data_IF_874923204820
#
_entry.id   IF_874923204820
#
_cell.length_a   1.000
_cell.length_b   1.000
_cell.length_c   1.000
_cell.angle_alpha   90.00
_cell.angle_beta   90.00
_cell.angle_gamma   90.00
#
_symmetry.space_group_name_H-M   'P 1'
#
loop_
_entity.id
_entity.type
_entity.pdbx_description
1 polymer ?
#
# COMPACT_ATOMS: atom_id res chain seq x y z
N UNK A 1 -11.80 41.96 -30.71
CA UNK A 1 -11.29 41.28 -29.31
C UNK A 1 -11.59 39.82 -28.84
N UNK A 2 -10.88 39.37 -29.06
CA UNK A 2 -10.16 37.86 -29.16
C UNK A 2 -10.33 37.40 -27.56
N UNK A 3 -11.32 36.61 -27.29
CA UNK A 3 -10.98 35.90 -25.74
C UNK A 3 -10.29 34.60 -26.13
N UNK A 4 -8.99 34.61 -25.60
CA UNK A 4 -8.44 33.70 -25.45
C UNK A 4 -8.61 32.38 -24.15
N UNK A 5 -9.69 31.42 -24.48
CA UNK A 5 -9.86 30.69 -23.58
C UNK A 5 -8.68 29.81 -23.53
N UNK A 6 -7.49 30.30 -22.63
CA UNK A 6 -6.37 28.53 -22.33
C UNK A 6 -7.17 27.44 -21.88
N UNK A 7 -7.55 26.61 -22.36
CA UNK A 7 -7.14 25.13 -22.20
C UNK A 7 -6.15 24.89 -21.71
N UNK A 8 -6.24 25.32 -19.91
CA UNK A 8 -5.62 24.14 -19.69
C UNK A 8 -5.64 22.70 -19.65
N UNK A 9 -4.72 22.34 -20.47
CA UNK A 9 -4.16 20.87 -20.68
C UNK A 9 -3.66 20.25 -18.83
N UNK A 10 -4.76 20.32 -18.59
CA UNK A 10 -4.58 19.42 -17.14
C UNK A 10 -3.81 18.16 -17.81
N UNK A 11 -2.88 18.26 -16.99
CA UNK A 11 -1.97 16.74 -17.20
C UNK A 11 -2.57 15.66 -16.34
N UNK A 12 -3.40 15.10 -16.55
CA UNK A 12 -3.85 13.98 -15.75
C UNK A 12 -2.73 12.92 -15.70
N UNK A 13 -2.24 13.11 -14.23
CA UNK A 13 -1.13 12.16 -14.17
C UNK A 13 -1.74 10.58 -14.32
N UNK A 14 -0.84 9.66 -14.57
CA UNK A 14 -0.76 8.24 -15.29
C UNK A 14 -0.23 7.45 -13.96
N UNK A 15 -1.18 7.17 -12.91
CA UNK A 15 -1.19 6.34 -11.88
C UNK A 15 -1.51 4.93 -12.15
N UNK A 16 -1.22 4.07 -11.51
CA UNK A 16 -2.12 2.99 -10.56
C UNK A 16 -2.26 2.93 -9.43
N UNK A 17 -3.58 3.11 -8.69
CA UNK A 17 -3.99 2.69 -7.39
C UNK A 17 -4.20 1.53 -7.24
N UNK A 18 -3.30 0.79 -5.45
CA UNK A 18 -3.39 -0.40 -5.05
C UNK A 18 -4.03 -0.09 -4.33
N UNK A 19 -4.84 -0.86 -3.90
CA UNK A 19 -5.74 -0.83 -2.44
C UNK A 19 -5.65 -1.63 -1.53
N UNK A 20 -4.78 -2.23 -0.44
CA UNK A 20 -4.23 -2.97 0.50
C UNK A 20 -5.77 -3.51 1.11
N UNK A 21 -6.07 -4.24 1.67
CA UNK A 21 -7.74 -4.72 1.94
C UNK A 21 -7.72 -6.10 2.55
N UNK A 22 -8.60 -5.64 3.93
CA UNK A 22 -8.56 -6.98 4.53
C UNK A 22 -10.25 -7.23 5.32
N UNK A 23 -11.24 -7.04 3.92
CA UNK A 23 -12.38 -7.20 4.33
C UNK A 23 -12.76 -8.18 5.32
N UNK A 24 -12.70 -9.45 5.23
CA UNK A 24 -12.97 -10.53 6.03
C UNK A 24 -11.83 -10.70 7.57
N UNK A 25 -11.15 -9.54 7.82
CA UNK A 25 -10.65 -10.07 8.72
C UNK A 25 -10.75 -10.04 10.22
N UNK A 26 -12.19 -9.08 10.16
CA UNK A 26 -12.63 -9.22 11.52
C UNK A 26 -14.37 -9.50 10.44
N UNK A 27 -14.67 -10.57 11.02
CA UNK A 27 -16.14 -10.93 10.42
C UNK A 27 -17.52 -10.00 10.76
N UNK A 28 -17.38 -9.64 11.90
CA UNK A 28 -18.09 -8.84 12.39
C UNK A 28 -18.19 -7.23 11.52
N UNK A 29 -17.03 -6.83 11.39
CA UNK A 29 -17.05 -5.68 10.82
C UNK A 29 -16.58 -5.45 9.09
N UNK A 30 -17.42 -6.68 8.60
CA UNK A 30 -16.51 -7.00 6.94
C UNK A 30 -18.16 -6.30 6.02
N UNK A 31 -18.87 -6.31 6.46
CA UNK A 31 -19.85 -5.23 5.72
C UNK A 31 -19.70 -3.78 5.96
N UNK A 32 -19.49 -3.58 6.83
CA UNK A 32 -18.34 -2.22 6.93
C UNK A 32 -17.38 -1.82 5.69
N UNK A 33 -16.59 -2.18 6.75
CA UNK A 33 -15.34 -2.82 5.53
C UNK A 33 -15.08 -2.68 3.60
N UNK A 34 -16.08 -3.63 3.73
CA UNK A 34 -16.40 -3.79 2.35
C UNK A 34 -17.31 -2.63 1.59
N UNK A 35 -18.31 -1.70 2.27
CA UNK A 35 -18.67 -0.95 2.04
C UNK A 35 -17.48 0.74 1.97
N UNK A 36 -17.00 0.66 2.85
CA UNK A 36 -15.37 1.95 2.58
C UNK A 36 -14.81 1.74 1.51
N UNK A 37 -14.67 0.08 1.44
CA UNK A 37 -13.93 -0.20 0.05
C UNK A 37 -14.49 0.57 -1.21
N UNK A 38 -15.47 0.10 -1.40
CA UNK A 38 -16.23 0.61 -2.85
C UNK A 38 -16.52 1.68 -2.52
N UNK A 39 -16.68 2.52 -1.54
CA UNK A 39 -16.35 4.63 -1.49
C UNK A 39 -15.24 5.18 -2.02
N UNK A 40 -14.31 4.12 -1.74
CA UNK A 40 -12.80 4.87 -2.02
C UNK A 40 -12.71 4.61 -3.24
N UNK A 41 -13.04 2.87 -4.04
CA UNK A 41 -12.90 2.78 -5.23
C UNK A 41 -13.52 3.47 -6.56
N UNK A 42 -15.14 3.46 -5.68
CA UNK A 42 -16.09 5.06 -6.10
C UNK A 42 -15.43 6.24 -6.22
N UNK A 43 -15.22 6.50 -5.58
CA UNK A 43 -13.84 7.93 -5.88
C UNK A 43 -13.17 8.11 -6.03
N UNK A 44 -12.38 7.48 -6.16
CA UNK A 44 -11.29 6.74 -7.31
C UNK A 44 -11.40 7.06 -8.67
N UNK A 45 -12.52 6.18 -9.07
CA UNK A 45 -13.48 6.16 -10.37
C UNK A 45 -13.77 7.49 -10.62
N UNK A 46 -14.20 8.23 -10.09
CA UNK A 46 -15.12 9.69 -10.49
C UNK A 46 -13.90 10.56 -10.70
N UNK A 47 -12.93 10.40 -10.03
CA UNK A 47 -11.63 11.33 -10.16
C UNK A 47 -10.38 11.23 -10.86
N UNK A 48 -10.07 9.85 -11.08
CA UNK A 48 -9.50 9.45 -12.01
C UNK A 48 -9.50 8.69 -13.40
N UNK A 49 -10.41 8.56 -13.89
CA UNK A 49 -11.04 7.84 -14.43
C UNK A 49 -10.09 6.76 -15.88
N UNK A 50 -8.99 7.20 -15.67
CA UNK A 50 -7.98 6.40 -16.64
C UNK A 50 -6.58 5.69 -15.72
N UNK A 51 -7.46 6.03 -14.50
CA UNK A 51 -5.68 5.13 -13.65
C UNK A 51 -6.39 4.02 -13.01
N UNK A 52 -5.56 2.60 -13.63
CA UNK A 52 -6.10 1.72 -13.41
C UNK A 52 -6.17 1.76 -11.55
N UNK A 53 -7.32 0.53 -11.33
CA UNK A 53 -7.26 0.27 -9.49
C UNK A 53 -7.55 -1.11 -9.17
N UNK A 54 -6.28 -1.16 -8.39
CA UNK A 54 -5.97 -2.89 -8.19
C UNK A 54 -6.82 -2.49 -6.36
N UNK A 55 -7.48 -4.12 -6.14
CA UNK A 55 -7.67 -4.27 -4.68
C UNK A 55 -6.73 -5.74 -4.67
N UNK A 56 -6.04 -5.60 -3.52
CA UNK A 56 -5.50 -6.93 -2.56
C UNK A 56 -5.77 -6.89 -1.55
N UNK A 57 -6.53 -8.20 -1.29
CA UNK A 57 -7.17 -8.64 -0.57
C UNK A 57 -6.44 -9.83 0.14
N UNK A 58 -6.00 -9.78 1.30
CA UNK A 58 -4.58 -10.00 2.07
C UNK A 58 -5.30 -11.31 3.53
N UNK A 59 -7.14 -10.41 3.53
CA UNK A 59 -7.31 -11.55 5.07
C UNK A 59 -7.56 -12.71 4.87
N UNK A 60 -7.13 -13.35 6.33
CA UNK A 60 -7.11 -14.84 6.46
C UNK A 60 -8.42 -16.02 5.21
N UNK A 61 -9.77 -15.49 6.01
CA UNK A 61 -11.16 -15.59 4.95
C UNK A 61 -11.48 -15.10 4.27
N UNK A 62 -11.56 -15.70 3.00
CA UNK A 62 -11.40 -15.50 1.43
C UNK A 62 -12.54 -14.90 1.23
N UNK A 63 -13.22 -13.97 0.29
CA UNK A 63 -14.06 -13.49 0.40
C UNK A 63 -15.08 -14.23 -0.21
N UNK A 64 -16.49 -14.02 0.17
CA UNK A 64 -17.40 -14.77 -0.44
C UNK A 64 -17.58 -14.39 -2.32
N UNK A 65 -18.41 -15.30 -2.66
CA UNK A 65 -19.33 -14.41 -4.09
C UNK A 65 -19.72 -13.52 -4.57
N UNK A 66 -20.70 -12.89 -3.44
CA UNK A 66 -21.18 -11.88 -3.20
C UNK A 66 -20.27 -10.35 -3.19
N UNK A 67 -19.15 -10.45 -1.96
CA UNK A 67 -18.33 -9.71 -2.09
C UNK A 67 -17.20 -9.31 -3.23
N UNK A 68 -16.86 -10.67 -3.93
CA UNK A 68 -15.95 -10.47 -5.13
C UNK A 68 -16.65 -9.52 -6.28
N UNK A 69 -17.81 -9.97 -6.32
CA UNK A 69 -18.44 -9.96 -7.47
C UNK A 69 -18.97 -8.11 -7.24
N UNK A 70 -18.80 -7.69 -6.29
CA UNK A 70 -19.26 -6.29 -5.58
C UNK A 70 -18.17 -5.45 -5.82
N UNK A 71 -17.16 -6.03 -5.77
CA UNK A 71 -15.74 -5.35 -5.81
C UNK A 71 -15.32 -5.66 -7.34
N UNK A 72 -15.06 -6.51 -8.52
CA UNK A 72 -14.80 -6.60 -9.64
C UNK A 72 -15.76 -5.64 -10.02
N UNK A 73 -17.12 -4.95 -10.23
CA UNK A 73 -18.25 -4.20 -11.16
C UNK A 73 -17.08 -2.88 -10.82
N UNK A 74 -16.25 -2.36 -10.26
CA UNK A 74 -15.71 -0.97 -10.25
C UNK A 74 -14.24 -1.13 -9.55
N UNK A 75 -13.39 -2.48 -9.87
CA UNK A 75 -11.96 -2.44 -10.38
C UNK A 75 -11.41 -2.85 -11.26
N UNK A 76 -10.32 -2.53 -11.89
CA UNK A 76 -9.53 -3.50 -12.65
C UNK A 76 -9.68 -4.58 -12.85
N UNK A 77 -8.56 -5.20 -11.36
CA UNK A 77 -8.14 -5.67 -10.89
C UNK A 77 -8.83 -5.99 -9.52
N UNK A 78 -8.58 -7.61 -8.84
CA UNK A 78 -8.49 -8.12 -7.58
C UNK A 78 -7.82 -9.12 -6.99
N UNK A 79 -6.78 -9.15 -6.63
CA UNK A 79 -5.99 -10.07 -6.16
C UNK A 79 -6.35 -11.06 -4.86
N UNK A 80 -6.69 -11.92 -4.64
CA UNK A 80 -6.76 -12.56 -3.34
C UNK A 80 -5.35 -13.36 -2.80
N UNK A 81 -4.53 -12.90 -2.11
CA UNK A 81 -3.47 -13.12 -1.40
C UNK A 81 -3.90 -14.26 -0.19
N UNK A 82 -3.29 -15.34 -0.95
CA UNK A 82 -3.06 -16.76 0.19
C UNK A 82 -2.06 -17.18 1.18
N UNK A 83 -2.02 -16.96 2.65
CA UNK A 83 -0.51 -16.96 3.39
C UNK A 83 -0.29 -18.83 2.99
N UNK A 84 0.98 -19.11 2.39
CA UNK A 84 1.55 -19.85 2.12
C UNK A 84 2.00 -20.79 3.66
N UNK A 85 2.61 -22.54 3.45
CA UNK A 85 2.56 -22.86 4.78
C UNK A 85 3.60 -22.25 5.84
N UNK A 86 4.18 -21.54 5.18
CA UNK A 86 5.96 -20.87 6.30
C UNK A 86 4.38 -20.16 7.22
N UNK A 87 3.94 -19.08 6.44
CA UNK A 87 3.42 -18.32 7.69
C UNK A 87 2.05 -18.92 8.06
N UNK A 88 1.39 -19.65 7.79
CA UNK A 88 0.53 -20.83 8.21
C UNK A 88 1.21 -21.25 9.92
N UNK A 89 2.36 -21.79 9.39
CA UNK A 89 3.17 -22.48 10.66
C UNK A 89 3.49 -21.25 11.64
N UNK A 90 3.96 -20.16 11.17
CA UNK A 90 3.80 -19.22 11.94
C UNK A 90 3.04 -18.46 12.89
N UNK A 91 1.77 -18.09 12.20
CA UNK A 91 0.40 -18.20 13.39
C UNK A 91 0.05 -18.80 14.23
N UNK A 92 0.44 -20.71 13.95
CA UNK A 92 0.22 -21.02 14.58
C UNK A 92 1.15 -21.71 15.53
N UNK A 93 2.29 -20.64 15.96
CA UNK A 93 3.05 -20.71 17.17
C UNK A 93 2.94 -19.87 17.76
N UNK A 94 1.37 -19.33 17.47
CA UNK A 94 0.88 -18.37 18.64
C UNK A 94 1.61 -16.80 18.72
N UNK A 95 2.09 -16.44 17.70
CA UNK A 95 2.67 -14.87 17.74
C UNK A 95 1.52 -14.25 17.83
N UNK A 96 1.57 -12.69 18.18
CA UNK A 96 0.30 -11.65 17.99
C UNK A 96 -0.36 -11.37 16.41
N UNK A 97 -1.86 -11.08 16.66
CA UNK A 97 -2.68 -11.57 15.52
C UNK A 97 -2.45 -10.30 15.03
N UNK A 98 -2.11 -8.57 15.53
CA UNK A 98 -1.91 -8.06 14.70
C UNK A 98 -0.65 -7.48 13.96
N UNK A 99 0.35 -7.96 14.89
CA UNK A 99 2.06 -8.41 14.16
C UNK A 99 1.76 -9.12 12.93
N UNK A 100 1.42 -9.97 13.10
CA UNK A 100 1.17 -11.17 11.79
C UNK A 100 0.46 -10.35 10.62
N UNK A 101 -1.05 -10.21 10.93
CA UNK A 101 -1.52 -8.81 9.90
C UNK A 101 -0.68 -8.13 9.03
N UNK A 102 0.10 -7.49 10.19
CA UNK A 102 0.92 -6.08 9.28
C UNK A 102 2.18 -7.09 8.36
N UNK A 103 2.64 -8.68 9.25
CA UNK A 103 3.65 -9.35 7.63
C UNK A 103 2.47 -9.89 7.08
N UNK A 104 1.41 -10.22 7.03
CA UNK A 104 0.49 -10.79 5.76
C UNK A 104 0.59 -9.45 4.55
N UNK A 105 0.15 -8.17 5.17
CA UNK A 105 0.03 -7.01 4.30
C UNK A 105 1.41 -6.82 3.65
N UNK A 106 2.18 -7.04 4.19
CA UNK A 106 3.70 -6.64 3.43
C UNK A 106 4.16 -7.49 2.55
N UNK A 107 3.68 -8.70 2.91
CA UNK A 107 4.11 -10.34 1.60
C UNK A 107 2.77 -10.08 0.41
N UNK A 108 1.94 -9.70 0.95
CA UNK A 108 0.61 -9.73 0.31
C UNK A 108 1.13 -8.89 -1.18
N UNK A 109 1.65 -6.62 -0.51
CA UNK A 109 2.25 -6.58 -1.33
C UNK A 109 2.93 -6.78 -2.28
N UNK A 110 4.06 -7.59 -1.63
CA UNK A 110 5.16 -7.75 -2.16
C UNK A 110 5.08 -8.79 -3.46
N UNK A 111 3.76 -9.62 -3.00
CA UNK A 111 3.37 -11.19 -3.72
C UNK A 111 2.84 -10.06 -5.15
N UNK A 112 1.68 -9.57 -4.86
CA UNK A 112 1.12 -8.78 -6.07
C UNK A 112 2.01 -8.01 -7.06
N UNK A 113 3.18 -6.85 -6.55
CA UNK A 113 4.47 -6.43 -6.83
C UNK A 113 5.29 -7.29 -8.27
N UNK A 114 5.46 -8.11 -7.71
CA UNK A 114 5.86 -9.38 -8.27
C UNK A 114 5.35 -10.16 -9.71
N UNK A 115 3.63 -10.30 -9.86
CA UNK A 115 3.24 -10.75 -10.43
C UNK A 115 2.78 -9.64 -11.71
N UNK A 116 2.49 -8.66 -10.87
CA UNK A 116 2.29 -7.30 -11.59
C UNK A 116 3.45 -6.45 -12.54
N UNK A 117 4.34 -7.07 -11.98
CA UNK A 117 6.08 -6.34 -12.53
C UNK A 117 6.23 -7.29 -13.76
N UNK A 118 5.96 -8.58 -13.40
CA UNK A 118 6.25 -10.43 -14.12
C UNK A 118 5.07 -10.07 -15.85
N UNK A 119 3.72 -8.97 -15.29
CA UNK A 119 2.76 -8.95 -16.64
C UNK A 119 3.08 -7.83 -17.29
N UNK A 120 3.41 -6.81 -16.50
CA UNK A 120 4.27 -5.39 -17.42
C UNK A 120 2.70 -4.33 -17.05
N UNK A 121 2.21 -4.39 -15.79
CA UNK A 121 1.00 -3.78 -15.46
C UNK A 121 1.77 -2.68 -15.28
N UNK A 122 2.77 -1.91 -15.28
CA UNK A 122 3.02 -0.96 -14.91
C UNK A 122 4.06 -0.05 -15.80
N UNK A 123 3.90 -0.54 -17.05
CA UNK A 123 4.26 0.34 -18.00
C UNK A 123 3.65 1.45 -18.80
N UNK A 124 2.48 1.55 -18.80
CA UNK A 124 1.94 2.90 -19.12
C UNK A 124 1.12 4.03 -17.82
N UNK A 125 1.98 3.59 -17.10
CA UNK A 125 1.65 4.84 -15.62
C UNK A 125 3.22 5.45 -15.50
N UNK A 126 3.26 6.34 -14.56
CA UNK A 126 4.47 6.89 -13.97
C UNK A 126 4.31 7.03 -13.06
N UNK A 127 3.81 6.43 -12.07
CA UNK A 127 3.56 6.60 -10.73
C UNK A 127 2.31 5.17 -9.94
N UNK A 128 2.97 4.72 -8.71
CA UNK A 128 1.86 3.23 -8.40
C UNK A 128 1.64 4.48 -6.52
N UNK A 129 0.60 4.49 -6.50
CA UNK A 129 -0.04 4.88 -5.38
C UNK A 129 -0.79 4.04 -4.32
N UNK A 130 -0.38 3.40 -3.55
CA UNK A 130 -0.60 2.75 -2.23
C UNK A 130 -1.36 2.90 -1.35
N UNK A 131 -2.73 2.35 -1.38
CA UNK A 131 -3.89 2.83 0.44
C UNK A 131 -3.92 1.53 0.61
N UNK A 132 -4.49 2.22 2.08
CA UNK A 132 -4.74 1.39 2.66
C UNK A 132 -6.14 1.26 3.01
N UNK A 133 -7.03 0.46 3.11
CA UNK A 133 -8.74 0.47 3.16
C UNK A 133 -8.96 1.67 4.53
N UNK A 134 -10.32 2.18 3.68
CA UNK A 134 -10.67 3.45 5.00
C UNK A 134 -9.79 4.67 4.64
N UNK A 135 -8.14 4.70 3.98
CA UNK A 135 -7.84 5.68 4.26
C UNK A 135 -8.09 6.69 3.05
N UNK A 136 -8.60 8.03 3.28
CA UNK A 136 -9.15 9.07 2.31
C UNK A 136 -7.90 9.25 1.69
N UNK A 137 -7.56 9.94 0.06
CA UNK A 137 -6.63 10.29 -1.03
C UNK A 137 -6.44 11.70 -0.66
N UNK A 138 -4.90 11.88 0.30
CA UNK A 138 -4.24 12.71 0.22
C UNK A 138 -4.40 13.73 -1.04
N UNK A 139 -4.50 15.07 -0.87
CA UNK A 139 -4.93 16.01 -2.05
C UNK A 139 -3.66 16.60 -2.29
N UNK A 140 -2.88 16.49 -0.80
CA UNK A 140 -1.24 17.11 -1.31
C UNK A 140 -0.34 16.24 -2.32
N UNK A 141 -0.50 15.01 -2.01
CA UNK A 141 -0.06 13.86 -2.72
C UNK A 141 -0.38 14.10 -4.11
N UNK A 142 -1.80 14.01 -4.62
CA UNK A 142 -1.95 14.12 -5.86
C UNK A 142 -1.26 15.10 -6.80
N UNK A 143 -1.74 16.33 -5.82
CA UNK A 143 -1.09 17.82 -6.57
C UNK A 143 0.59 17.85 -6.30
N UNK A 144 1.18 17.11 -5.92
CA UNK A 144 2.72 17.04 -6.11
C UNK A 144 2.96 16.15 -7.50
N UNK A 145 1.99 14.72 -7.52
CA UNK A 145 2.45 13.53 -8.47
C UNK A 145 1.59 14.29 -10.01
N UNK A 146 1.09 15.57 -10.22
CA UNK A 146 0.54 16.19 -11.21
C UNK A 146 1.81 17.58 -11.86
N UNK A 147 2.59 17.77 -10.70
CA UNK A 147 3.58 18.34 -10.95
C UNK A 147 5.31 17.91 -11.91
N UNK A 148 5.07 17.42 -13.09
CA UNK A 148 5.53 16.97 -13.87
C UNK A 148 7.40 16.86 -13.87
N UNK A 149 7.85 17.90 -13.60
CA UNK A 149 8.84 18.34 -13.52
C UNK A 149 9.86 18.02 -12.12
N UNK A 150 9.76 17.68 -11.31
CA UNK A 150 9.93 17.18 -9.65
C UNK A 150 10.86 15.70 -9.08
N UNK A 151 9.74 15.22 -9.67
CA UNK A 151 9.72 13.76 -8.99
C UNK A 151 9.59 12.21 -9.85
N UNK A 152 10.49 12.16 -10.68
CA UNK A 152 10.93 11.10 -11.41
C UNK A 152 12.35 10.34 -9.97
N UNK A 153 12.14 8.85 -10.01
CA UNK A 153 12.81 8.30 -9.64
C UNK A 153 12.98 8.68 -8.01
N UNK A 154 11.55 8.58 -7.20
CA UNK A 154 11.52 9.01 -6.02
C UNK A 154 10.41 8.85 -5.43
N UNK A 155 10.08 8.35 -3.82
CA UNK A 155 9.49 7.61 -3.18
C UNK A 155 8.64 9.03 -2.89
N UNK A 156 7.22 9.04 -2.43
CA UNK A 156 6.64 9.74 -1.53
C UNK A 156 6.01 9.39 -0.41
N UNK A 157 6.87 9.75 0.86
CA UNK A 157 6.14 9.39 2.19
C UNK A 157 5.51 10.79 2.59
N UNK A 158 4.38 10.55 3.47
CA UNK A 158 4.85 11.19 4.87
C UNK A 158 5.66 11.51 5.60
N UNK A 159 6.00 12.66 5.97
CA UNK A 159 7.01 13.06 7.11
C UNK A 159 7.34 12.08 7.84
N UNK A 160 8.43 11.47 8.08
CA UNK A 160 8.54 10.21 8.98
C UNK A 160 8.15 10.50 10.85
N UNK A 161 7.50 10.12 11.50
CA UNK A 161 7.07 9.87 12.95
C UNK A 161 8.14 9.23 13.72
N UNK A 162 8.12 9.44 15.30
CA UNK A 162 8.33 8.47 15.76
C UNK A 162 7.52 7.55 16.67
N UNK A 163 7.71 6.42 17.01
CA UNK A 163 6.88 5.59 17.91
C UNK A 163 7.12 5.58 19.17
N UNK A 164 6.75 5.78 20.31
CA UNK A 164 6.88 5.80 21.75
C UNK A 164 6.65 4.24 21.54
N UNK A 165 8.32 3.79 22.33
CA UNK A 165 8.60 2.40 23.05
C UNK A 165 8.01 2.58 24.33
N UNK A 166 7.18 1.71 24.51
CA UNK A 166 6.62 1.33 25.73
C UNK A 166 7.63 1.15 26.86
N UNK A 167 8.81 0.44 26.50
CA UNK A 167 10.03 0.81 27.60
C UNK A 167 11.43 1.83 27.12
N UNK A 168 10.75 2.65 28.51
CA UNK A 168 12.01 3.70 28.74
C UNK A 168 13.51 3.73 28.60
N UNK A 169 14.13 2.43 28.21
CA UNK A 169 15.18 1.85 27.44
C UNK A 169 15.49 1.77 26.30
N UNK A 170 14.30 1.78 25.66
CA UNK A 170 14.41 1.51 23.93
C UNK A 170 14.21 2.83 23.00
N UNK A 171 15.35 2.66 22.16
CA UNK A 171 15.57 4.10 21.44
C UNK A 171 13.90 4.33 20.65
N UNK A 172 13.87 5.75 20.71
CA UNK A 172 12.56 5.85 19.97
C UNK A 172 12.67 5.29 18.37
N UNK A 173 11.61 4.37 17.68
CA UNK A 173 11.61 3.92 16.75
C UNK A 173 11.23 5.26 15.53
N UNK A 174 12.02 5.19 14.49
CA UNK A 174 11.21 6.18 13.33
C UNK A 174 10.52 5.09 12.38
N UNK A 175 9.46 5.71 11.44
CA UNK A 175 9.04 4.96 10.95
C UNK A 175 7.98 5.81 9.50
N UNK A 176 7.92 5.56 8.68
CA UNK A 176 7.06 6.36 7.77
C UNK A 176 5.69 5.73 8.16
N UNK A 177 4.26 6.72 8.05
CA UNK A 177 3.60 6.42 7.88
C UNK A 177 2.81 5.45 6.56
N UNK A 178 2.46 4.56 6.85
CA UNK A 178 2.28 4.34 5.01
C UNK A 178 0.94 3.67 4.81
N UNK A 179 -0.19 4.08 5.64
CA UNK A 179 -1.63 4.61 5.51
C UNK A 179 -1.44 4.90 3.91
N UNK A 180 -0.69 5.79 3.23
CA UNK A 180 -0.87 6.11 2.25
C UNK A 180 0.60 6.76 1.57
N UNK A 181 0.99 6.16 0.56
CA UNK A 181 2.28 6.50 0.19
C UNK A 181 2.43 6.37 -1.55
N UNK A 182 3.17 6.47 -1.97
CA UNK A 182 3.32 6.01 -3.50
C UNK A 182 5.03 6.41 -4.13
N UNK A 183 5.57 5.72 -5.40
CA UNK A 183 6.49 5.66 -5.84
C UNK A 183 6.44 6.05 -7.56
N UNK A 184 7.45 6.79 -7.71
CA UNK A 184 7.86 6.71 -9.42
C UNK A 184 7.81 4.62 -9.66
N UNK A 185 7.02 4.68 -10.83
CA UNK A 185 6.78 3.27 -11.59
C UNK A 185 8.05 2.71 -12.22
N UNK A 186 9.01 3.43 -12.53
CA UNK A 186 10.44 2.85 -12.91
C UNK A 186 11.27 2.51 -11.25
N UNK A 187 10.85 2.44 -10.28
CA UNK A 187 11.00 2.35 -9.06
C UNK A 187 10.51 0.58 -8.50
N UNK A 188 10.24 0.08 -9.19
CA UNK A 188 9.16 -0.97 -8.96
C UNK A 188 10.20 -2.01 -8.69
N UNK A 189 11.13 -2.28 -9.38
CA UNK A 189 11.91 -3.61 -9.00
C UNK A 189 12.50 -3.28 -7.91
N UNK A 190 13.20 -2.14 -7.59
CA UNK A 190 13.93 -1.75 -6.14
C UNK A 190 12.80 -1.72 -4.82
N UNK A 191 11.40 -1.28 -5.24
CA UNK A 191 10.10 -1.79 -4.31
C UNK A 191 10.11 -2.61 -3.93
N UNK A 192 10.28 -4.03 -4.88
CA UNK A 192 10.13 -5.20 -4.87
C UNK A 192 11.62 -6.10 -3.87
N UNK A 193 12.53 -5.91 -4.02
CA UNK A 193 13.94 -5.84 -3.33
C UNK A 193 13.59 -5.17 -1.67
N UNK A 194 13.12 -3.90 -1.28
CA UNK A 194 13.08 -3.46 -0.35
C UNK A 194 12.05 -4.16 0.41
N UNK A 195 10.84 -4.47 -0.16
CA UNK A 195 9.89 -5.58 0.39
C UNK A 195 10.29 -6.78 0.34
N UNK A 196 11.44 -7.36 -0.13
CA UNK A 196 11.68 -8.60 0.10
C UNK A 196 12.64 -8.84 1.73
N UNK A 197 13.27 -7.72 1.82
CA UNK A 197 14.10 -7.49 2.86
C UNK A 197 13.34 -7.06 4.20
N UNK A 198 12.32 -6.50 3.84
CA UNK A 198 11.23 -6.12 4.97
C UNK A 198 10.28 -7.20 5.35
N UNK A 199 9.93 -7.83 4.36
CA UNK A 199 9.04 -9.28 5.04
C UNK A 199 9.74 -10.24 5.25
N UNK A 200 11.17 -10.44 5.02
CA UNK A 200 12.10 -11.48 5.44
C UNK A 200 12.19 -10.87 7.04
N UNK A 201 12.85 -9.80 7.40
CA UNK A 201 13.12 -9.20 9.08
C UNK A 201 11.70 -9.23 9.75
N UNK A 202 10.62 -8.60 9.27
CA UNK A 202 9.44 -8.76 9.83
C UNK A 202 8.64 -9.80 10.63
N UNK A 203 9.28 -11.32 9.31
CA UNK A 203 9.81 -12.47 9.86
C UNK A 203 10.21 -12.88 10.94
N UNK A 204 11.76 -12.64 10.67
CA UNK A 204 12.38 -13.30 11.70
C UNK A 204 11.98 -12.65 13.20
N UNK A 205 11.72 -11.39 13.21
CA UNK A 205 11.18 -10.71 14.46
C UNK A 205 10.24 -12.01 15.31
N UNK A 206 8.92 -11.77 14.69
CA UNK A 206 7.75 -12.62 14.68
C UNK A 206 8.25 -13.95 15.39
N UNK A 207 9.15 -14.42 14.65
CA UNK A 207 9.65 -15.89 14.85
C UNK A 207 10.59 -16.39 16.29
N UNK A 208 11.13 -14.87 16.37
CA UNK A 208 11.77 -14.43 17.77
C UNK A 208 11.05 -14.78 19.04
N UNK A 209 9.73 -14.03 18.94
CA UNK A 209 8.79 -13.68 19.63
C UNK A 209 9.46 -12.29 20.29
N UNK A 210 10.64 -11.40 19.48
CA UNK A 210 10.81 -10.52 20.05
C UNK A 210 10.17 -9.40 19.39
N UNK A 211 10.04 -8.10 20.13
CA UNK A 211 9.15 -7.02 19.86
C UNK A 211 8.08 -6.73 18.74
N UNK A 212 6.99 -7.61 19.29
CA UNK A 212 6.34 -7.86 18.21
C UNK A 212 5.69 -6.16 17.59
N UNK A 213 5.80 -5.48 18.62
CA UNK A 213 5.24 -4.14 18.01
C UNK A 213 6.21 -3.38 17.02
N UNK A 214 7.22 -3.94 16.55
CA UNK A 214 8.13 -3.39 15.39
C UNK A 214 8.04 -4.27 14.15
N UNK A 215 6.90 -4.99 13.91
CA UNK A 215 6.80 -5.50 12.71
C UNK A 215 5.36 -4.65 12.03
N UNK A 216 6.14 -3.40 11.35
CA UNK A 216 5.27 -2.53 10.65
C UNK A 216 6.08 -2.20 9.45
N UNK A 217 4.72 -2.25 8.26
CA UNK A 217 5.80 -2.09 6.92
C UNK A 217 6.71 -0.41 6.87
N UNK A 218 6.12 0.71 7.50
CA UNK A 218 6.66 1.75 8.01
C UNK A 218 8.01 1.65 8.24
N UNK A 219 8.47 1.08 9.37
CA UNK A 219 9.68 0.57 10.27
C UNK A 219 10.40 -0.10 9.42
N UNK A 220 9.91 -0.78 8.41
CA UNK A 220 10.91 -1.86 7.51
C UNK A 220 11.16 -0.88 7.06
N UNK A 221 10.63 -0.03 5.64
CA UNK A 221 10.67 0.55 4.45
C UNK A 221 11.57 1.92 5.00
N UNK A 222 12.05 2.19 6.15
CA UNK A 222 12.79 3.64 7.03
C UNK A 222 13.99 2.77 7.10
N UNK A 223 14.23 1.61 7.35
CA UNK A 223 15.69 1.04 7.42
C UNK A 223 16.23 0.76 5.88
N UNK A 224 15.31 0.42 4.91
CA UNK A 224 15.59 -0.46 3.79
C UNK A 224 15.43 0.65 2.65
N UNK A 225 14.80 1.60 2.32
CA UNK A 225 14.55 2.63 0.95
C UNK A 225 16.14 3.30 1.46
N UNK A 226 16.53 3.67 -0.24
CA UNK A 226 17.82 5.15 -0.38
C UNK A 226 16.58 6.06 -0.07
N UNK A 227 17.69 6.99 1.28
CA UNK A 227 17.04 8.19 2.03
C UNK A 227 17.13 9.21 0.52
N UNK A 228 18.03 9.23 0.10
CA UNK A 228 18.68 9.83 -1.10
C UNK A 228 17.03 9.99 -2.28
N UNK A 229 16.36 9.34 -2.18
CA UNK A 229 14.98 9.34 -3.29
C UNK A 229 14.27 9.15 -2.53
N UNK A 230 13.89 9.48 -1.22
CA UNK A 230 12.64 9.68 -1.11
C UNK A 230 12.19 11.62 -1.03
N UNK A 231 11.36 11.80 -1.01
CA UNK A 231 10.60 13.18 -0.86
C UNK A 231 9.37 13.27 0.11
N UNK A 232 9.25 14.02 1.07
CA UNK A 232 8.62 13.92 2.03
C UNK A 232 7.04 14.80 2.12
N UNK A 233 5.96 14.57 1.84
CA UNK A 233 4.60 15.24 1.60
C UNK A 233 4.64 16.50 3.30
N UNK A 234 4.98 17.67 3.07
CA UNK A 234 4.77 18.71 3.55
C UNK A 234 2.83 19.36 4.20
#
# INVERSE_FOLDING_TARGET
MTGLFAYFCSIVMKAAFLILSAINQVPATASAALTQLQQCVFSLNRDYEACPIAVIEYAEEALNPQQKQALLEHTDLLAEFKANQVLQDLKASGVDAQAYQALLKIVALNWFLQNAQGAGLFNEVDYVVVIEDGVALDKSLIHLLNQSAAVKNKFFFKKAVSSASPNEKAKSLMHYPTEQWAYAAELTEGVIDDLIEASENAYHLLQANDNPSATDLGQELFKAVDLSKVHFLI
#
